data_IF_048152653299
#
_entry.id   IF_048152653299
#
_cell.length_a   1.000
_cell.length_b   1.000
_cell.length_c   1.000
_cell.angle_alpha   90.00
_cell.angle_beta   90.00
_cell.angle_gamma   90.00
#
_symmetry.space_group_name_H-M   'P 1'
#
loop_
_entity.id
_entity.type
_entity.pdbx_description
1 polymer ?
#
# COMPACT_ATOMS: atom_id res chain seq x y z
N UNK A 1 40.22 -43.35 -52.32
CA UNK A 1 40.47 -44.31 -51.36
C UNK A 1 41.49 -42.94 -50.69
N UNK A 2 41.04 -41.79 -49.50
CA UNK A 2 40.29 -42.66 -48.50
C UNK A 2 40.52 -41.18 -47.25
N UNK A 3 38.81 -41.23 -46.67
CA UNK A 3 38.92 -40.76 -45.05
C UNK A 3 39.32 -39.34 -44.82
N UNK A 4 38.91 -38.84 -44.76
CA UNK A 4 38.22 -37.67 -43.51
C UNK A 4 39.12 -36.94 -42.94
N UNK A 5 38.46 -35.58 -42.57
CA UNK A 5 39.12 -35.35 -41.21
C UNK A 5 37.53 -33.75 -40.70
N UNK A 6 36.74 -33.74 -39.87
CA UNK A 6 36.07 -33.10 -39.76
C UNK A 6 36.48 -31.85 -38.59
N UNK A 7 36.15 -30.63 -38.88
CA UNK A 7 36.28 -29.98 -37.97
C UNK A 7 34.75 -28.85 -37.71
N UNK A 8 34.41 -29.10 -37.53
CA UNK A 8 33.02 -27.64 -37.29
C UNK A 8 33.87 -26.46 -36.49
N UNK A 9 33.45 -25.27 -37.08
CA UNK A 9 33.72 -23.79 -36.48
C UNK A 9 32.88 -22.92 -36.75
N UNK A 10 32.08 -22.59 -35.45
CA UNK A 10 31.39 -21.32 -34.67
C UNK A 10 30.39 -20.74 -35.53
N UNK A 11 29.29 -21.28 -35.39
CA UNK A 11 28.31 -20.05 -35.34
C UNK A 11 28.71 -19.48 -33.67
N UNK A 12 28.79 -17.98 -34.18
CA UNK A 12 29.38 -17.20 -32.68
C UNK A 12 28.61 -15.71 -33.39
N UNK A 13 27.34 -15.56 -32.87
CA UNK A 13 26.49 -14.29 -33.06
C UNK A 13 27.02 -13.86 -31.67
N UNK A 14 28.30 -13.05 -31.93
CA UNK A 14 28.19 -12.10 -30.46
C UNK A 14 26.91 -11.29 -30.59
N UNK A 15 25.95 -11.50 -29.65
CA UNK A 15 25.19 -10.53 -29.48
C UNK A 15 25.99 -9.62 -28.19
N UNK A 16 25.75 -8.16 -28.70
CA UNK A 16 26.04 -7.36 -27.97
C UNK A 16 25.27 -6.93 -26.11
N UNK A 17 26.55 -7.58 -25.36
CA UNK A 17 25.81 -7.29 -23.79
C UNK A 17 25.72 -5.88 -23.80
N UNK A 18 24.11 -5.76 -23.46
CA UNK A 18 24.20 -4.51 -23.45
C UNK A 18 24.42 -4.33 -21.61
N UNK A 19 24.90 -2.98 -21.66
CA UNK A 19 25.37 -3.08 -19.97
C UNK A 19 23.89 -3.19 -18.87
N UNK A 20 24.15 -4.42 -18.20
CA UNK A 20 22.99 -4.83 -17.44
C UNK A 20 22.63 -3.38 -16.44
N UNK A 21 21.32 -2.90 -16.39
CA UNK A 21 20.82 -2.25 -15.67
C UNK A 21 21.42 -2.26 -14.34
N UNK A 22 21.93 -1.21 -13.46
CA UNK A 22 22.47 -1.14 -12.09
C UNK A 22 20.94 -1.79 -11.45
N UNK A 23 21.43 -2.97 -10.79
CA UNK A 23 20.40 -4.13 -9.99
C UNK A 23 19.38 -3.04 -9.02
N UNK A 24 18.13 -3.54 -8.83
CA UNK A 24 16.99 -2.50 -8.85
C UNK A 24 17.39 -1.97 -6.98
N UNK A 25 17.42 -0.83 -6.72
CA UNK A 25 18.05 -0.54 -5.17
C UNK A 25 17.21 -1.51 -4.37
N UNK A 26 17.89 -1.86 -3.56
CA UNK A 26 17.36 -2.37 -2.47
C UNK A 26 16.43 -1.43 -1.47
N UNK A 27 14.79 -2.18 -1.59
CA UNK A 27 13.85 -1.31 -0.90
C UNK A 27 14.28 -1.86 0.29
N UNK A 28 14.30 -0.67 0.93
CA UNK A 28 14.25 -0.94 2.43
C UNK A 28 13.02 -0.90 3.15
N UNK A 29 12.48 -1.84 3.98
CA UNK A 29 11.62 -1.43 4.78
C UNK A 29 11.78 -0.99 5.53
N UNK A 30 11.03 0.67 5.57
CA UNK A 30 10.35 1.53 6.76
C UNK A 30 9.55 1.16 7.57
N UNK A 31 9.98 0.35 9.27
CA UNK A 31 8.73 0.44 9.70
C UNK A 31 8.29 1.58 9.85
N UNK A 32 6.77 1.17 9.39
CA UNK A 32 5.65 2.01 9.26
C UNK A 32 4.99 2.40 10.41
N UNK A 33 5.38 1.51 11.43
CA UNK A 33 4.42 1.40 13.07
C UNK A 33 4.79 2.96 13.31
N UNK A 34 5.79 3.81 12.96
CA UNK A 34 5.97 4.96 13.82
C UNK A 34 5.53 6.36 13.07
N UNK A 35 4.63 5.86 11.61
CA UNK A 35 4.04 7.08 11.10
C UNK A 35 2.51 6.84 11.41
N UNK A 36 2.32 5.44 11.56
CA UNK A 36 0.61 4.95 12.01
C UNK A 36 -0.14 5.69 12.96
N UNK A 37 -1.39 6.25 12.97
CA UNK A 37 -1.94 6.72 14.21
C UNK A 37 -2.08 6.00 14.90
N UNK A 38 -1.89 5.93 16.24
CA UNK A 38 -2.02 5.40 17.54
C UNK A 38 -3.57 4.81 17.75
N UNK A 39 -3.81 3.64 17.75
CA UNK A 39 -4.82 3.20 18.52
C UNK A 39 -4.91 3.05 19.68
N UNK A 40 -6.47 3.08 20.55
CA UNK A 40 -6.75 2.94 21.68
C UNK A 40 -6.23 2.01 22.22
N UNK A 41 -5.69 1.82 23.37
CA UNK A 41 -5.33 0.44 24.40
C UNK A 41 -6.90 -0.16 24.67
N UNK A 42 -6.77 -1.58 25.21
CA UNK A 42 -7.52 -2.52 25.43
C UNK A 42 -8.46 -1.47 26.51
N UNK A 43 -8.00 -1.08 27.53
CA UNK A 43 -8.55 -0.01 28.73
C UNK A 43 -9.86 1.26 27.76
N UNK A 44 -8.81 2.31 27.26
CA UNK A 44 -9.02 2.52 27.06
C UNK A 44 -10.46 2.53 25.86
N UNK A 45 -10.40 1.45 25.24
CA UNK A 45 -11.71 0.74 23.91
C UNK A 45 -12.78 0.71 25.14
N UNK A 46 -12.54 0.30 26.56
CA UNK A 46 -13.83 -0.28 26.79
C UNK A 46 -14.68 0.88 27.37
N UNK A 47 -13.56 2.19 28.11
CA UNK A 47 -13.65 3.37 28.66
C UNK A 47 -14.63 4.02 27.43
N UNK A 48 -14.18 4.09 26.20
CA UNK A 48 -14.90 4.78 24.78
C UNK A 48 -16.39 4.16 24.79
N UNK A 49 -16.27 2.35 24.67
CA UNK A 49 -17.86 1.90 25.22
C UNK A 49 -18.73 2.31 26.05
N UNK A 50 -18.49 2.47 27.23
CA UNK A 50 -19.08 2.37 28.07
C UNK A 50 -19.53 3.80 27.80
N UNK A 51 -18.99 5.02 27.69
CA UNK A 51 -18.93 6.42 27.09
C UNK A 51 -20.00 6.83 26.22
N UNK A 52 -19.88 6.11 25.35
CA UNK A 52 -20.73 6.14 23.57
C UNK A 52 -22.49 4.92 24.05
N UNK A 53 -21.79 4.07 24.93
CA UNK A 53 -23.31 3.41 25.52
C UNK A 53 -24.20 4.53 26.49
N UNK A 54 -23.67 5.05 27.56
CA UNK A 54 -24.58 6.21 27.95
C UNK A 54 -25.16 7.22 27.20
N UNK A 55 -23.96 7.72 26.15
CA UNK A 55 -24.77 8.62 25.40
C UNK A 55 -25.94 7.59 24.62
N UNK A 56 -26.09 6.69 24.11
CA UNK A 56 -27.29 6.23 23.20
C UNK A 56 -28.33 5.99 24.39
N UNK A 57 -28.49 5.48 25.48
CA UNK A 57 -28.98 5.22 26.56
C UNK A 57 -29.68 6.81 26.90
N UNK A 58 -28.93 8.00 26.90
CA UNK A 58 -29.60 9.26 27.88
C UNK A 58 -30.27 10.25 26.67
N UNK A 59 -29.35 9.74 25.62
CA UNK A 59 -29.82 10.92 24.37
C UNK A 59 -30.68 10.51 23.78
N UNK A 60 -31.49 11.22 22.88
CA UNK A 60 -32.00 11.45 21.29
C UNK A 60 -31.20 10.46 20.44
N UNK A 61 -31.72 10.37 19.15
CA UNK A 61 -30.93 9.78 18.24
C UNK A 61 -29.56 10.90 17.62
N UNK A 62 -31.09 12.04 17.36
CA UNK A 62 -30.41 13.23 16.56
C UNK A 62 -29.04 13.94 17.77
N UNK A 63 -29.03 14.16 18.76
CA UNK A 63 -28.23 14.69 19.68
C UNK A 63 -27.15 13.25 19.84
N UNK A 64 -27.28 12.27 20.04
CA UNK A 64 -26.03 11.68 20.54
C UNK A 64 -25.40 11.44 18.56
N UNK A 65 -25.94 11.80 17.37
CA UNK A 65 -25.63 11.88 16.01
C UNK A 65 -24.49 12.86 16.08
N UNK A 66 -25.65 14.33 16.86
CA UNK A 66 -24.22 15.18 16.26
C UNK A 66 -23.38 15.39 17.46
N UNK A 67 -23.14 14.69 18.78
CA UNK A 67 -22.09 14.21 19.46
C UNK A 67 -20.93 13.46 18.74
N UNK A 68 -21.24 12.76 18.25
CA UNK A 68 -20.31 11.75 17.36
C UNK A 68 -19.74 12.31 16.32
N UNK A 69 -20.37 13.11 15.44
CA UNK A 69 -19.78 13.83 14.13
C UNK A 69 -19.16 15.19 14.70
N UNK A 70 -19.38 15.68 15.98
CA UNK A 70 -18.55 16.85 16.39
C UNK A 70 -17.14 16.52 16.26
N UNK A 71 -16.65 17.44 15.35
CA UNK A 71 -14.59 17.87 14.58
C UNK A 71 -14.69 16.46 13.51
N UNK A 72 -15.60 15.37 12.99
CA UNK A 72 -15.16 15.12 11.93
C UNK A 72 -15.54 15.89 11.00
N UNK A 73 -14.60 15.45 9.86
CA UNK A 73 -14.64 16.22 8.50
C UNK A 73 -15.13 14.86 7.69
N UNK A 74 -15.40 14.89 6.34
CA UNK A 74 -15.97 14.14 5.17
C UNK A 74 -14.24 13.92 4.69
N UNK A 75 -14.46 12.56 4.00
CA UNK A 75 -13.13 12.60 3.27
C UNK A 75 -13.79 12.52 1.99
N UNK A 76 -12.70 13.59 1.36
CA UNK A 76 -12.93 14.21 0.30
C UNK A 76 -13.28 15.58 0.46
N UNK A 77 -13.45 16.26 0.95
CA UNK A 77 -13.25 17.82 0.82
C UNK A 77 -11.89 18.21 2.11
N UNK A 78 -10.88 17.56 2.32
CA UNK A 78 -9.97 17.63 2.68
C UNK A 78 -8.90 17.17 1.45
N UNK A 79 -8.60 17.29 0.31
CA UNK A 79 -7.63 17.43 -0.48
C UNK A 79 -6.85 18.09 -0.43
N UNK A 80 -5.60 18.15 0.77
CA UNK A 80 -4.28 18.51 0.02
C UNK A 80 -3.77 18.08 -0.86
N UNK A 81 -3.51 18.59 -2.31
CA UNK A 81 -3.30 18.02 -3.50
C UNK A 81 -1.71 17.13 -2.95
N UNK A 82 -1.89 16.06 -3.03
CA UNK A 82 -1.07 15.20 -3.16
C UNK A 82 -0.71 14.81 -4.45
N UNK A 83 0.43 15.01 -5.36
CA UNK A 83 0.42 14.58 -7.00
C UNK A 83 0.38 13.16 -7.64
N UNK A 84 -0.96 13.12 -8.14
CA UNK A 84 -0.87 11.60 -8.48
C UNK A 84 0.00 10.34 -8.94
N UNK A 85 0.26 9.34 -8.17
CA UNK A 85 1.06 8.52 -8.63
C UNK A 85 -0.66 7.54 -9.38
N UNK A 86 -0.63 7.32 -10.36
CA UNK A 86 -1.53 6.86 -11.08
C UNK A 86 -0.98 5.42 -10.78
N UNK A 87 -1.71 4.17 -10.12
CA UNK A 87 -1.41 3.02 -9.76
C UNK A 87 -2.95 2.72 -10.50
N UNK A 88 -2.09 2.04 -11.87
CA UNK A 88 -2.77 0.98 -12.69
C UNK A 88 -3.35 -0.01 -12.04
N UNK A 89 -4.23 -0.53 -11.67
CA UNK A 89 -5.22 -1.67 -11.28
C UNK A 89 -5.64 -2.43 -12.29
N UNK A 90 -4.54 -3.15 -13.13
CA UNK A 90 -4.80 -4.34 -14.19
C UNK A 90 -6.04 -5.20 -13.39
N UNK A 91 -7.29 -5.15 -13.29
CA UNK A 91 -7.99 -6.12 -12.86
C UNK A 91 -8.14 -7.14 -14.42
N UNK A 92 -7.59 -8.26 -14.38
CA UNK A 92 -8.11 -9.26 -15.74
C UNK A 92 -9.04 -9.90 -15.05
N UNK A 93 -10.52 -9.67 -15.56
CA UNK A 93 -11.92 -10.32 -15.42
C UNK A 93 -11.65 -11.62 -16.09
N UNK A 94 -11.45 -12.91 -15.64
CA UNK A 94 -11.36 -14.05 -16.29
C UNK A 94 -12.79 -14.72 -16.37
#
# INVERSE_FOLDING_TARGET
>A
MNKSHAAEKKDAMERPLTPMAPPPLKLERNPSIDAEPKTLLRDELNMAREAALKILNTHTKEEALKIFLTGLVPVGTTSKQVKEDVVASDCDDE
#
